data_IF_559550525577
#
_entry.id   IF_559550525577
#
_cell.length_a   1.000
_cell.length_b   1.000
_cell.length_c   1.000
_cell.angle_alpha   90.00
_cell.angle_beta   90.00
_cell.angle_gamma   90.00
#
_symmetry.space_group_name_H-M   'P 1'
#
loop_
_entity.id
_entity.type
_entity.pdbx_description
1 polymer ?
#
# COMPACT_ATOMS: atom_id res chain seq x y z
N UNK A 1 -7.24 -18.23 -14.36
CA UNK A 1 -7.26 -18.84 -13.18
C UNK A 1 -9.36 -19.50 -12.95
N UNK A 2 -9.25 -20.00 -12.40
CA UNK A 2 -10.94 -20.64 -12.18
C UNK A 2 -11.08 -19.57 -11.35
N UNK A 3 -12.46 -18.87 -11.42
CA UNK A 3 -13.04 -18.14 -10.77
C UNK A 3 -14.34 -17.78 -11.27
N UNK A 4 -15.45 -17.16 -10.50
CA UNK A 4 -17.11 -17.14 -11.30
C UNK A 4 -17.32 -15.87 -10.37
N UNK A 5 -18.23 -15.15 -11.80
CA UNK A 5 -18.70 -13.56 -10.67
C UNK A 5 -19.37 -13.91 -9.74
N UNK A 6 -18.78 -12.78 -8.73
CA UNK A 6 -19.42 -12.67 -7.36
C UNK A 6 -18.92 -13.38 -6.44
N UNK A 7 -17.66 -14.02 -6.87
CA UNK A 7 -16.28 -14.19 -6.12
C UNK A 7 -15.45 -13.43 -5.53
N UNK A 8 -15.08 -13.52 -4.08
CA UNK A 8 -14.56 -11.92 -3.52
C UNK A 8 -12.94 -12.46 -3.29
N UNK A 9 -12.48 -11.21 -3.54
CA UNK A 9 -10.94 -11.88 -3.98
C UNK A 9 -10.07 -10.70 -3.05
N UNK A 10 -9.57 -10.66 -2.35
CA UNK A 10 -8.21 -9.52 -1.76
C UNK A 10 -7.19 -9.59 -2.78
N UNK A 11 -6.74 -8.31 -3.32
CA UNK A 11 -5.59 -8.12 -3.67
C UNK A 11 -3.95 -7.83 -2.88
N UNK A 12 -3.12 -9.12 -3.19
CA UNK A 12 -1.66 -8.95 -2.39
C UNK A 12 -0.88 -8.08 -3.38
N UNK A 13 -0.23 -7.02 -2.41
CA UNK A 13 1.01 -6.14 -3.07
C UNK A 13 2.00 -6.57 -2.18
N UNK A 14 3.22 -5.51 -2.61
CA UNK A 14 4.83 -5.49 -1.63
C UNK A 14 4.50 -4.35 -1.13
N UNK A 15 4.46 -3.48 -2.03
CA UNK A 15 4.46 -2.24 -1.76
C UNK A 15 3.54 -1.03 -2.41
N UNK A 16 3.10 -0.14 -1.75
CA UNK A 16 2.01 0.89 -2.35
C UNK A 16 2.48 2.37 -2.07
N UNK A 17 2.16 3.20 -3.40
CA UNK A 17 2.56 4.64 -3.01
C UNK A 17 1.46 6.03 -2.74
N UNK A 18 1.25 5.57 -4.74
CA UNK A 18 -0.06 6.40 -5.06
C UNK A 18 -1.55 5.60 -5.07
N UNK A 19 -1.28 4.34 -5.24
CA UNK A 19 -1.82 2.81 -4.95
C UNK A 19 -2.84 2.63 -6.86
N UNK A 20 -2.11 3.61 -7.50
CA UNK A 20 -3.10 3.55 -9.09
C UNK A 20 -2.90 1.94 -9.75
N UNK A 21 -1.75 1.64 -9.55
CA UNK A 21 -1.58 0.32 -10.09
C UNK A 21 -2.55 -0.65 -9.50
N UNK A 22 -2.73 -0.89 -8.12
CA UNK A 22 -3.72 -1.56 -7.28
C UNK A 22 -5.12 -1.09 -7.61
N UNK A 23 -5.55 0.07 -8.07
CA UNK A 23 -6.93 0.25 -8.47
C UNK A 23 -7.02 0.21 -9.97
N UNK A 24 -6.08 -0.03 -10.61
CA UNK A 24 -5.94 -0.24 -12.40
C UNK A 24 -6.19 -2.11 -11.94
N UNK A 25 -5.99 -2.90 -11.54
CA UNK A 25 -5.67 -4.15 -11.02
C UNK A 25 -7.41 -4.25 -10.37
N UNK A 26 -7.98 -3.49 -9.67
CA UNK A 26 -8.98 -3.79 -9.32
C UNK A 26 -10.43 -3.60 -10.20
N UNK A 27 -10.21 -2.66 -10.87
CA UNK A 27 -10.83 -2.47 -12.25
C UNK A 27 -11.07 -3.51 -12.91
N UNK A 28 -10.19 -4.12 -13.21
CA UNK A 28 -9.75 -5.13 -14.13
C UNK A 28 -10.60 -6.42 -13.81
N UNK A 29 -10.27 -6.58 -12.42
CA UNK A 29 -10.87 -7.56 -11.69
C UNK A 29 -12.75 -7.39 -11.59
N UNK A 30 -12.76 -6.21 -11.30
CA UNK A 30 -14.47 -6.43 -11.25
C UNK A 30 -14.99 -6.49 -12.74
N UNK A 31 -14.24 -5.59 -13.99
CA UNK A 31 -14.51 -6.23 -15.00
C UNK A 31 -15.03 -7.89 -15.53
N UNK A 32 -14.52 -8.51 -14.28
CA UNK A 32 -14.31 -10.25 -15.07
C UNK A 32 -15.64 -10.67 -13.79
N UNK A 33 -15.99 -9.61 -12.99
CA UNK A 33 -17.65 -10.13 -12.22
C UNK A 33 -17.16 -10.70 -10.91
N UNK A 34 -15.51 -9.83 -10.50
CA UNK A 34 -14.92 -10.00 -9.22
C UNK A 34 -15.85 -8.77 -7.82
N UNK A 35 -16.03 -9.20 -6.96
CA UNK A 35 -15.82 -8.18 -6.00
C UNK A 35 -14.42 -8.08 -5.28
N UNK A 36 -14.05 -7.11 -5.41
CA UNK A 36 -12.90 -6.03 -5.19
C UNK A 36 -13.02 -5.33 -4.17
N UNK A 37 -12.98 -5.88 -2.45
CA UNK A 37 -12.99 -4.45 -1.47
C UNK A 37 -11.98 -4.17 -0.86
N UNK A 38 -10.74 -5.08 -0.99
CA UNK A 38 -10.02 -5.19 0.21
C UNK A 38 -8.59 -5.56 -0.38
N UNK A 39 -7.03 -4.36 -0.07
CA UNK A 39 -5.83 -4.96 -0.88
C UNK A 39 -5.12 -4.66 0.48
N UNK A 40 -4.24 -5.92 0.97
CA UNK A 40 -3.27 -6.43 1.48
C UNK A 40 -1.63 -5.81 0.93
N UNK A 41 -1.18 -5.07 1.65
CA UNK A 41 0.09 -4.66 1.56
C UNK A 41 0.98 -4.60 2.45
N UNK A 42 2.36 -5.10 1.96
CA UNK A 42 3.32 -5.44 2.75
C UNK A 42 3.76 -3.89 3.76
N UNK A 43 4.31 -3.20 2.34
CA UNK A 43 4.96 -1.86 3.60
C UNK A 43 3.43 -0.60 2.28
N UNK A 44 3.36 0.39 3.29
CA UNK A 44 2.74 1.47 2.80
C UNK A 44 4.15 2.37 2.94
N UNK A 45 4.26 3.53 1.38
CA UNK A 45 5.16 4.35 1.49
C UNK A 45 4.17 5.45 2.15
N UNK A 46 3.14 5.55 2.66
CA UNK A 46 2.32 6.97 2.98
C UNK A 46 2.78 8.11 2.18
N UNK A 47 2.44 7.83 1.07
CA UNK A 47 2.17 8.99 -0.23
C UNK A 47 0.84 8.81 -0.75
N UNK A 48 0.07 8.97 0.23
CA UNK A 48 -1.54 8.64 -0.55
C UNK A 48 -2.31 7.43 -1.00
N UNK A 49 -1.75 6.42 -0.65
CA UNK A 49 -1.69 5.15 -1.47
C UNK A 49 -3.26 3.95 -0.26
N UNK A 50 -3.20 4.70 0.43
CA UNK A 50 -4.65 4.09 1.09
C UNK A 50 -6.08 5.16 0.85
N UNK A 51 -5.79 6.31 0.54
CA UNK A 51 -6.65 7.10 0.32
C UNK A 51 -7.21 7.10 -0.68
N UNK A 52 -6.28 7.25 -1.80
CA UNK A 52 -6.92 6.84 -3.37
C UNK A 52 -7.39 5.50 -3.12
N UNK A 53 -6.87 4.11 -2.63
CA UNK A 53 -7.39 3.12 -2.75
C UNK A 53 -8.98 3.33 -2.33
N UNK A 54 -9.21 3.65 -1.21
CA UNK A 54 -10.48 4.43 -0.26
C UNK A 54 -11.23 4.94 -1.12
N UNK A 55 -10.93 5.64 -1.82
CA UNK A 55 -11.96 6.19 -3.19
C UNK A 55 -12.44 5.79 -3.90
N UNK A 56 -11.68 4.46 -4.73
CA UNK A 56 -11.85 3.42 -5.48
C UNK A 56 -12.66 1.99 -4.67
N UNK A 57 -13.31 2.42 -3.46
CA UNK A 57 -14.15 1.63 -3.09
C UNK A 57 -12.92 0.05 -2.40
N UNK A 58 -11.72 0.44 -2.14
CA UNK A 58 -11.55 -0.45 -1.62
C UNK A 58 -10.36 -0.30 0.03
N UNK A 59 -10.29 -1.24 0.82
CA UNK A 59 -9.76 -0.80 2.13
C UNK A 59 -8.13 -1.31 2.13
N UNK A 60 -7.03 -0.54 2.39
CA UNK A 60 -5.93 -0.90 2.27
C UNK A 60 -5.71 -1.46 3.50
N UNK A 61 -4.94 -2.73 3.88
CA UNK A 61 -3.99 -3.07 4.94
C UNK A 61 -2.71 -3.31 5.06
N UNK A 62 -2.35 -2.12 5.78
CA UNK A 62 -0.79 -2.77 5.69
C UNK A 62 -0.02 -3.00 6.64
N UNK A 63 0.87 -3.61 6.40
CA UNK A 63 1.60 -4.57 7.58
C UNK A 63 2.75 -3.47 8.41
N UNK A 64 3.15 -2.58 7.16
CA UNK A 64 4.22 -1.73 7.72
C UNK A 64 4.06 -0.53 6.55
N UNK A 65 4.54 0.65 7.83
CA UNK A 65 4.22 1.97 7.31
C UNK A 65 6.00 2.39 6.70
N UNK A 66 6.35 3.10 5.78
CA UNK A 66 7.36 3.54 5.91
C UNK A 66 8.38 4.11 6.80
N UNK A 67 7.47 5.00 7.84
CA UNK A 67 7.45 5.59 9.11
C UNK A 67 8.09 4.46 10.34
N UNK A 68 7.49 3.72 9.95
CA UNK A 68 7.37 2.31 10.88
C UNK A 68 8.98 1.55 10.91
N UNK A 69 8.74 1.62 9.17
CA UNK A 69 10.85 0.75 8.97
C UNK A 69 11.61 2.14 9.22
N UNK A 70 11.64 2.88 9.04
CA UNK A 70 13.02 3.78 9.18
C UNK A 70 13.65 3.93 11.03
N UNK A 71 12.08 3.95 11.44
CA UNK A 71 11.89 3.74 13.38
C UNK A 71 12.95 2.64 13.77
N UNK A 72 12.27 1.56 12.82
CA UNK A 72 13.59 -0.04 13.14
C UNK A 72 14.53 0.17 12.74
N UNK A 73 15.20 0.76 11.98
CA UNK A 73 16.02 0.10 11.16
C UNK A 73 16.73 1.08 11.97
N UNK A 74 16.84 2.52 12.27
CA UNK A 74 16.91 3.42 13.51
C UNK A 74 17.73 2.99 15.01
N UNK A 75 16.81 2.28 15.32
CA UNK A 75 17.04 1.93 16.48
C UNK A 75 17.89 0.08 16.30
N UNK A 76 18.07 -0.13 15.18
CA UNK A 76 18.59 -1.25 14.96
C UNK A 76 20.24 -0.90 14.18
N UNK A 77 20.65 0.47 14.55
CA UNK A 77 21.92 1.38 13.85
C UNK A 77 21.71 0.64 12.74
N UNK A 78 21.12 1.04 11.74
CA UNK A 78 21.08 0.25 9.84
C UNK A 78 20.66 1.41 9.28
N UNK A 79 20.08 2.58 10.01
CA UNK A 79 19.97 3.90 9.35
C UNK A 79 20.71 4.93 10.03
N UNK A 80 21.30 6.10 9.35
CA UNK A 80 21.62 6.73 10.45
C UNK A 80 21.10 8.09 10.30
N UNK A 81 21.00 8.88 11.12
CA UNK A 81 20.23 10.13 11.30
C UNK A 81 19.74 11.24 10.35
N UNK A 82 20.92 11.29 9.49
CA UNK A 82 21.22 11.93 8.32
C UNK A 82 19.86 11.42 7.20
N UNK A 83 20.16 10.21 7.07
CA UNK A 83 19.69 9.78 6.08
C UNK A 83 18.10 9.54 6.39
N UNK A 84 17.92 8.66 7.42
CA UNK A 84 16.50 9.33 8.31
C UNK A 84 15.56 10.44 7.90
N UNK A 85 16.58 11.90 8.12
CA UNK A 85 15.59 13.07 8.20
C UNK A 85 15.56 13.15 6.36
N UNK A 86 16.58 12.91 5.49
CA UNK A 86 16.53 13.06 4.28
C UNK A 86 14.66 12.17 3.64
N UNK A 87 14.79 10.97 4.20
CA UNK A 87 13.57 10.45 3.91
C UNK A 87 12.29 11.32 4.30
N UNK A 88 12.26 11.64 6.04
CA UNK A 88 11.01 12.11 6.34
C UNK A 88 11.07 13.81 5.73
N UNK A 89 11.89 14.15 5.16
CA UNK A 89 11.46 15.78 4.21
C UNK A 89 10.90 14.92 3.02
N UNK A 90 11.74 13.85 2.18
CA UNK A 90 11.08 13.75 1.28
C UNK A 90 9.43 12.86 1.39
N UNK A 91 8.61 12.79 2.64
CA UNK A 91 7.80 12.35 2.54
C UNK A 91 6.89 13.70 3.26
N UNK A 92 7.23 15.12 3.55
CA UNK A 92 6.82 16.04 4.06
C UNK A 92 6.44 16.44 5.54
N UNK A 93 7.32 15.46 5.87
CA UNK A 93 7.03 15.70 7.77
C UNK A 93 8.25 15.22 8.12
N UNK A 94 9.09 16.61 7.78
CA UNK A 94 10.39 17.03 8.44
C UNK A 94 9.42 18.45 9.60
#
# INVERSE_FOLDING_TARGET
GAWQPGDRVAIIEDLITSGGSTVKTAETLRAAGLVVEHAIVLIDREQGGPANLAQAGISAHAVLKLTTILDILSAAGKLDDAKRQEVLAFLGRA
#
